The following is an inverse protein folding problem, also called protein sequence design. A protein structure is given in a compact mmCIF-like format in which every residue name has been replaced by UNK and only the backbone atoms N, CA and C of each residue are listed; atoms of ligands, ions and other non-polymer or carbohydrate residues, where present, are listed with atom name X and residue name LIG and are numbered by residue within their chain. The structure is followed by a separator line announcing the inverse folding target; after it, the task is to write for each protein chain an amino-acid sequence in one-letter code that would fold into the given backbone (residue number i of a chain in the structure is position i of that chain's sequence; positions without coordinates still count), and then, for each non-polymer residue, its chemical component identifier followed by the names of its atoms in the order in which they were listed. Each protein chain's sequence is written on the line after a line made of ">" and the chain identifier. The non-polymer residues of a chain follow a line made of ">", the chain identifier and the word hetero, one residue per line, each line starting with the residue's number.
data_IF_386981085259
#
_entry.id   IF_386981085259
#
_cell.length_a   1.000
_cell.length_b   1.000
_cell.length_c   1.000
_cell.angle_alpha   90.00
_cell.angle_beta   90.00
_cell.angle_gamma   90.00
#
_symmetry.space_group_name_H-M   'P 1'
#
loop_
_entity.id
_entity.type
_entity.pdbx_description
1 polymer ?
#
# COMPACT_ATOMS: atom_id res chain seq x y z
N UNK A 1 11.41 51.14 -76.91
CA UNK A 1 12.92 51.58 -76.57
C UNK A 1 13.06 50.83 -74.84
N UNK A 2 13.93 50.51 -74.44
CA UNK A 2 13.97 50.38 -73.00
C UNK A 2 13.63 49.30 -72.07
N UNK A 3 13.97 47.92 -72.13
CA UNK A 3 14.98 46.95 -71.35
C UNK A 3 14.85 47.41 -69.87
N UNK A 4 14.47 46.37 -68.84
CA UNK A 4 14.29 46.42 -67.70
C UNK A 4 14.69 45.25 -67.17
N UNK A 5 15.63 44.61 -67.11
CA UNK A 5 15.80 43.33 -66.07
C UNK A 5 15.14 42.65 -65.01
N UNK A 6 15.03 41.34 -64.58
CA UNK A 6 14.17 40.97 -63.67
C UNK A 6 15.07 40.83 -62.64
N UNK A 7 14.96 40.92 -60.95
CA UNK A 7 15.53 40.87 -59.96
C UNK A 7 15.46 39.54 -59.35
N UNK A 8 16.53 38.99 -59.68
CA UNK A 8 16.53 37.58 -58.66
C UNK A 8 16.91 37.57 -57.28
N UNK A 9 15.92 37.25 -56.79
CA UNK A 9 15.47 37.03 -54.64
C UNK A 9 15.52 35.74 -55.02
N UNK A 10 16.77 35.10 -54.15
CA UNK A 10 17.47 34.09 -53.74
C UNK A 10 16.65 33.54 -52.61
N UNK A 11 15.35 32.73 -52.20
CA UNK A 11 14.89 32.45 -50.94
C UNK A 11 16.00 31.84 -50.20
N UNK A 12 16.08 32.16 -48.72
CA UNK A 12 17.03 31.76 -47.49
C UNK A 12 16.06 31.14 -47.08
N UNK A 13 16.02 29.60 -46.98
CA UNK A 13 15.49 28.76 -46.52
C UNK A 13 16.19 28.55 -45.29
N UNK A 14 15.71 28.94 -44.20
CA UNK A 14 15.34 28.88 -43.19
C UNK A 14 15.39 27.59 -42.08
N UNK A 15 16.12 26.58 -42.27
CA UNK A 15 15.58 25.34 -41.40
C UNK A 15 15.80 25.33 -39.85
N UNK A 16 14.61 25.70 -39.48
CA UNK A 16 14.52 25.41 -37.99
C UNK A 16 14.89 24.14 -37.50
N UNK A 17 15.67 23.78 -37.03
CA UNK A 17 16.10 22.12 -36.34
C UNK A 17 15.28 22.81 -34.77
N UNK A 18 13.74 21.74 -34.94
CA UNK A 18 13.64 21.76 -33.79
C UNK A 18 13.88 20.72 -33.10
N UNK A 19 15.26 21.23 -32.00
CA UNK A 19 15.64 20.38 -30.67
C UNK A 19 14.63 19.54 -29.87
N UNK A 20 13.78 18.41 -30.21
CA UNK A 20 13.11 17.69 -29.53
C UNK A 20 14.08 17.44 -28.28
N UNK A 21 14.41 18.04 -27.26
CA UNK A 21 14.72 17.72 -25.82
C UNK A 21 13.69 16.44 -25.53
N UNK A 22 14.17 15.16 -25.87
CA UNK A 22 13.64 14.26 -25.19
C UNK A 22 13.96 14.19 -23.74
N UNK A 23 13.69 14.24 -22.47
CA UNK A 23 13.50 14.45 -21.45
C UNK A 23 13.30 13.06 -20.95
N UNK A 24 14.55 12.19 -20.84
CA UNK A 24 14.74 10.71 -20.42
C UNK A 24 14.44 11.47 -19.02
N UNK A 25 12.72 10.28 -18.53
CA UNK A 25 12.58 10.29 -17.42
C UNK A 25 13.24 9.48 -16.67
N UNK A 26 14.09 9.85 -15.84
CA UNK A 26 15.14 9.09 -15.07
C UNK A 26 14.06 8.13 -13.88
N UNK A 27 13.23 6.64 -14.59
CA UNK A 27 12.81 5.91 -13.69
C UNK A 27 13.54 5.93 -12.77
N UNK A 28 13.52 6.46 -11.70
CA UNK A 28 13.45 6.16 -10.00
C UNK A 28 13.10 4.91 -9.72
N UNK A 29 13.88 3.96 -9.79
CA UNK A 29 14.03 2.46 -9.02
C UNK A 29 12.96 2.89 -7.93
N UNK A 30 11.81 2.68 -8.25
CA UNK A 30 10.72 2.59 -7.29
C UNK A 30 10.90 1.23 -6.23
N UNK A 31 11.60 1.78 -5.35
CA UNK A 31 12.15 0.68 -4.14
C UNK A 31 11.06 0.80 -3.18
N UNK A 32 10.78 -0.27 -2.49
CA UNK A 32 10.03 -0.48 -1.37
C UNK A 32 11.36 -0.44 -0.20
N UNK A 33 10.31 0.81 0.90
CA UNK A 33 12.16 0.80 1.87
C UNK A 33 11.69 0.19 2.96
N UNK A 34 12.52 -0.50 3.67
CA UNK A 34 12.38 -1.10 5.03
C UNK A 34 12.27 0.31 6.33
N UNK A 35 11.01 0.27 6.95
CA UNK A 35 10.65 0.89 8.13
C UNK A 35 10.25 0.61 9.46
N UNK A 36 9.93 1.30 10.31
CA UNK A 36 9.21 0.79 11.48
C UNK A 36 8.66 2.20 11.73
N UNK A 37 7.12 1.69 11.97
CA UNK A 37 5.66 2.97 12.49
C UNK A 37 4.66 2.88 12.83
N UNK A 38 4.77 3.55 13.94
CA UNK A 38 3.93 3.47 14.71
C UNK A 38 2.39 4.63 14.46
N UNK A 39 1.14 3.65 14.80
CA UNK A 39 0.01 4.48 14.95
C UNK A 39 -1.11 4.13 16.07
N UNK A 40 -1.56 5.63 15.93
CA UNK A 40 -3.13 5.60 17.04
C UNK A 40 -4.00 4.80 16.44
N UNK A 41 -4.23 3.95 17.52
CA UNK A 41 -5.92 3.71 17.16
C UNK A 41 -7.08 3.95 17.93
N UNK A 42 -8.05 4.81 17.19
CA UNK A 42 -9.26 5.11 17.95
C UNK A 42 -10.99 4.39 17.53
N UNK A 43 -11.21 4.01 18.05
CA UNK A 43 -13.00 3.47 17.99
C UNK A 43 -14.18 4.01 18.27
N UNK A 44 -15.24 4.73 17.30
CA UNK A 44 -15.78 5.86 17.78
C UNK A 44 -15.32 6.90 18.36
N UNK A 45 -14.13 7.44 17.85
CA UNK A 45 -13.20 8.30 18.95
C UNK A 45 -12.52 8.49 19.73
N UNK A 46 -12.61 7.30 20.43
CA UNK A 46 -11.63 6.89 21.66
C UNK A 46 -11.04 6.21 21.24
N UNK A 47 -9.64 6.22 21.91
CA UNK A 47 -8.45 5.88 21.34
C UNK A 47 -7.96 4.29 22.44
N UNK A 48 -8.21 3.60 21.59
CA UNK A 48 -8.07 2.00 21.93
C UNK A 48 -6.37 1.81 22.14
N UNK A 49 -5.33 1.92 21.29
CA UNK A 49 -4.46 0.70 21.00
C UNK A 49 -3.43 2.07 20.67
N UNK A 50 -2.17 1.03 20.34
CA UNK A 50 -0.97 1.50 19.50
C UNK A 50 -0.45 0.71 19.06
N UNK A 51 -0.56 0.39 17.81
CA UNK A 51 0.01 -0.37 16.92
C UNK A 51 1.40 0.00 16.33
N UNK A 52 2.59 -0.88 16.42
CA UNK A 52 3.93 -0.76 15.54
C UNK A 52 3.85 -2.05 14.29
N UNK A 53 4.19 -1.43 13.43
CA UNK A 53 4.01 -1.63 11.74
C UNK A 53 5.45 -1.90 11.30
N UNK A 54 6.27 -2.89 11.05
CA UNK A 54 7.80 -2.77 10.58
C UNK A 54 7.97 -3.86 9.31
N UNK A 55 8.55 -2.97 8.64
CA UNK A 55 8.74 -3.39 7.44
C UNK A 55 10.39 -3.77 6.95
N UNK A 56 10.98 -4.75 6.82
CA UNK A 56 11.91 -5.75 6.82
C UNK A 56 12.37 -6.23 5.68
N UNK A 57 13.47 -5.69 5.15
CA UNK A 57 13.79 -6.55 4.25
C UNK A 57 14.95 -7.72 4.57
N UNK A 58 14.77 -8.89 4.12
CA UNK A 58 15.65 -10.15 4.17
C UNK A 58 16.90 -10.32 3.35
N UNK A 59 17.39 -11.49 2.59
CA UNK A 59 17.77 -12.22 1.49
C UNK A 59 17.40 -12.15 0.24
N UNK A 60 17.47 -11.52 -0.84
CA UNK A 60 17.43 -11.55 -2.00
C UNK A 60 15.79 -10.88 -2.16
N UNK A 61 14.70 -11.55 -2.85
CA UNK A 61 13.45 -11.20 -2.79
C UNK A 61 12.50 -11.36 -1.43
N UNK A 62 13.06 -11.71 -0.25
CA UNK A 62 12.65 -12.16 0.65
C UNK A 62 12.47 -10.78 1.54
N UNK A 63 10.94 -10.80 2.40
CA UNK A 63 10.67 -9.66 2.95
C UNK A 63 9.96 -10.28 4.16
N UNK A 64 9.70 -8.79 5.06
CA UNK A 64 8.78 -9.43 6.20
C UNK A 64 7.91 -8.34 6.67
N UNK A 65 6.59 -8.20 6.92
CA UNK A 65 5.98 -7.37 7.35
C UNK A 65 4.68 -7.56 8.31
N UNK A 66 5.48 -6.94 9.48
CA UNK A 66 4.72 -6.89 10.93
C UNK A 66 3.79 -6.03 11.42
N UNK A 67 3.09 -6.21 12.84
CA UNK A 67 2.05 -5.32 13.28
C UNK A 67 2.03 -6.12 14.68
N UNK A 68 2.43 -5.46 15.06
CA UNK A 68 2.10 -5.52 16.91
C UNK A 68 1.45 -4.57 17.33
N UNK A 69 0.18 -4.94 18.77
CA UNK A 69 -0.72 -4.17 19.33
C UNK A 69 -0.66 -3.79 20.61
N UNK A 70 -0.32 -2.70 21.36
CA UNK A 70 -0.54 -2.45 22.77
C UNK A 70 -1.77 -1.71 23.16
N UNK A 71 -2.90 -2.07 23.70
CA UNK A 71 -3.82 -1.74 24.40
C UNK A 71 -3.96 -0.17 24.95
N UNK A 72 -4.69 0.68 25.04
CA UNK A 72 -4.22 2.17 25.13
C UNK A 72 -5.95 2.75 25.81
N UNK A 73 -5.97 3.57 26.69
CA UNK A 73 -6.87 4.28 27.31
C UNK A 73 -8.66 3.70 27.20
N UNK A 74 -9.48 3.02 26.92
CA UNK A 74 -10.49 2.29 26.81
C UNK A 74 -10.19 0.70 26.61
N UNK A 75 -9.11 0.55 25.56
CA UNK A 75 -8.93 -0.62 25.00
C UNK A 75 -7.82 -1.74 26.19
N UNK A 76 -7.69 -0.80 27.60
CA UNK A 76 -7.40 -1.71 28.38
C UNK A 76 -8.69 -2.72 29.47
N UNK A 77 -9.98 -1.98 29.39
CA UNK A 77 -10.59 -2.89 29.33
C UNK A 77 -10.96 -4.42 28.75
N UNK A 78 -10.18 -4.72 27.62
CA UNK A 78 -10.15 -5.81 26.79
C UNK A 78 -8.15 -5.99 26.30
N UNK A 79 -7.92 -5.97 27.30
CA UNK A 79 -6.06 -6.60 27.39
C UNK A 79 -5.78 -7.41 26.63
N UNK A 80 -5.77 -7.36 24.96
CA UNK A 80 -5.54 -7.98 23.98
C UNK A 80 -3.85 -7.40 23.23
N UNK A 81 -3.20 -8.20 23.16
CA UNK A 81 -1.96 -7.85 22.48
C UNK A 81 -2.19 -8.37 20.84
N UNK A 82 -2.42 -8.24 19.81
CA UNK A 82 -2.24 -8.83 18.54
C UNK A 82 -1.00 -8.71 18.21
N UNK A 83 -0.70 -9.84 17.69
CA UNK A 83 0.63 -9.87 16.87
C UNK A 83 0.38 -10.52 15.88
N UNK A 84 1.01 -9.99 14.14
CA UNK A 84 0.56 -10.34 12.64
C UNK A 84 1.78 -10.35 12.32
N UNK A 85 2.49 -11.51 11.38
CA UNK A 85 3.34 -11.66 10.58
C UNK A 85 2.73 -12.12 9.11
N UNK A 86 3.30 -11.53 8.24
CA UNK A 86 3.51 -12.01 7.07
C UNK A 86 4.96 -11.91 5.91
N UNK A 87 5.42 -13.23 5.61
CA UNK A 87 6.11 -13.86 4.82
C UNK A 87 5.96 -12.82 3.43
N UNK A 88 7.24 -12.28 3.12
CA UNK A 88 6.43 -11.65 1.36
C UNK A 88 8.15 -11.95 0.31
N UNK A 89 7.12 -12.66 -0.65
CA UNK A 89 8.08 -12.11 -1.58
C UNK A 89 8.12 -10.92 -2.52
N UNK A 90 8.62 -9.70 -2.70
CA UNK A 90 8.70 -9.00 -3.15
C UNK A 90 9.38 -9.02 -4.66
N UNK A 91 9.36 -8.92 -5.79
CA UNK A 91 10.01 -9.10 -7.29
C UNK A 91 9.69 -8.07 -7.84
N UNK A 92 10.06 -7.36 -8.99
CA UNK A 92 10.22 -6.34 -9.68
C UNK A 92 8.42 -6.37 -10.79
N UNK A 93 7.54 -7.23 -10.22
CA UNK A 93 5.99 -7.40 -11.11
C UNK A 93 5.24 -7.32 -9.73
N UNK A 94 5.56 -7.54 -8.74
CA UNK A 94 4.00 -8.10 -7.68
C UNK A 94 5.01 -8.74 -6.36
N UNK A 95 4.33 -8.07 -4.85
CA UNK A 95 4.07 -8.30 -3.73
C UNK A 95 3.71 -9.81 -3.72
N UNK A 96 3.80 -10.72 -3.40
CA UNK A 96 3.47 -12.56 -2.88
C UNK A 96 3.43 -12.60 -1.18
N UNK A 97 2.85 -12.85 -0.59
CA UNK A 97 2.70 -13.33 0.38
C UNK A 97 2.91 -14.94 0.62
N UNK A 98 3.54 -15.17 1.06
CA UNK A 98 4.50 -16.87 1.12
C UNK A 98 3.51 -17.34 2.20
N UNK A 99 3.30 -16.67 3.28
CA UNK A 99 2.60 -17.00 4.48
C UNK A 99 2.08 -15.96 5.64
N UNK A 100 0.96 -15.97 6.30
CA UNK A 100 0.66 -14.84 7.34
C UNK A 100 -0.31 -15.78 8.64
N UNK A 101 0.26 -15.08 9.69
CA UNK A 101 0.44 -15.34 10.85
C UNK A 101 -0.34 -14.39 11.97
N UNK A 102 -1.30 -14.86 12.87
CA UNK A 102 -2.25 -13.59 12.97
C UNK A 102 -2.59 -14.28 14.73
N UNK A 103 -1.83 -13.97 15.74
CA UNK A 103 -2.55 -14.09 16.75
C UNK A 103 -3.16 -12.82 17.33
N UNK A 104 -4.63 -13.21 17.84
CA UNK A 104 -5.48 -12.03 18.25
C UNK A 104 -5.75 -11.94 19.51
N UNK A 105 -5.18 -12.93 20.20
CA UNK A 105 -5.72 -13.26 21.45
C UNK A 105 -7.11 -13.81 21.68
N UNK A 106 -7.61 -14.53 20.29
CA UNK A 106 -8.82 -15.59 20.15
C UNK A 106 -8.80 -16.41 18.76
N UNK A 107 -8.84 -17.11 19.48
CA UNK A 107 -8.88 -18.65 18.59
C UNK A 107 -9.73 -18.34 17.20
N UNK A 108 -10.69 -18.12 17.09
CA UNK A 108 -11.48 -17.74 16.17
C UNK A 108 -11.05 -16.15 15.14
N UNK A 109 -10.16 -15.76 15.82
CA UNK A 109 -9.47 -14.74 14.90
C UNK A 109 -8.16 -14.94 14.58
N UNK A 110 -7.30 -15.62 15.18
CA UNK A 110 -6.09 -16.35 14.52
C UNK A 110 -6.29 -16.90 13.31
N UNK A 111 -4.75 -16.75 12.91
CA UNK A 111 -4.83 -17.19 11.51
C UNK A 111 -3.46 -17.61 11.32
N UNK A 112 -3.10 -18.85 10.65
CA UNK A 112 -2.29 -19.92 10.04
C UNK A 112 -2.06 -20.17 8.93
N UNK A 113 -1.32 -19.35 8.23
CA UNK A 113 -1.91 -19.61 6.50
C UNK A 113 -0.91 -19.43 5.64
N UNK A 114 -0.48 -20.90 4.90
CA UNK A 114 0.63 -20.76 4.08
C UNK A 114 -0.10 -20.94 2.15
N UNK A 115 1.13 -19.68 1.40
CA UNK A 115 0.24 -19.51 0.33
C UNK A 115 1.71 -20.58 -1.14
N UNK A 116 1.08 -21.68 -1.15
CA UNK A 116 1.89 -22.17 -2.40
C UNK A 116 1.68 -22.13 -4.02
N UNK A 117 2.16 -20.88 -4.39
CA UNK A 117 2.02 -20.40 -5.47
C UNK A 117 2.71 -21.42 -7.09
N UNK A 118 3.56 -21.99 -6.07
CA UNK A 118 3.95 -23.12 -6.99
C UNK A 118 2.95 -23.99 -7.04
N UNK A 119 2.31 -24.94 -6.71
CA UNK A 119 1.72 -25.75 -6.36
C UNK A 119 0.19 -25.18 -6.63
N UNK A 120 -0.33 -23.72 -6.75
CA UNK A 120 -1.74 -23.51 -7.11
C UNK A 120 -2.57 -23.39 -6.04
N UNK A 121 -1.99 -23.58 -4.39
CA UNK A 121 -2.81 -23.61 -3.23
C UNK A 121 -2.27 -22.84 -2.29
N UNK A 122 -3.74 -22.55 -1.52
CA UNK A 122 -3.56 -21.46 -0.33
C UNK A 122 -4.19 -22.38 0.76
N UNK A 123 -3.72 -22.73 2.06
CA UNK A 123 -3.96 -23.46 2.86
C UNK A 123 -3.66 -23.25 4.51
N UNK A 124 -4.24 -24.35 5.54
CA UNK A 124 -3.81 -23.49 6.79
C UNK A 124 -5.28 -23.69 7.88
N UNK A 125 -5.28 -22.17 8.29
CA UNK A 125 -6.81 -21.64 9.35
C UNK A 125 -6.18 -20.42 9.05
N UNK A 126 -7.71 -19.62 8.97
CA UNK A 126 -7.91 -18.47 9.00
C UNK A 126 -9.54 -18.13 9.53
N UNK A 127 -8.94 -17.55 10.73
CA UNK A 127 -10.12 -17.05 11.56
C UNK A 127 -11.39 -18.24 11.99
N UNK A 128 -10.76 -19.28 12.46
CA UNK A 128 -11.04 -20.51 12.89
C UNK A 128 -11.64 -21.60 11.97
N UNK A 129 -11.46 -21.12 10.15
CA UNK A 129 -11.95 -21.99 9.27
C UNK A 129 -10.60 -22.64 8.77
N UNK A 130 -10.74 -24.12 8.66
CA UNK A 130 -9.55 -24.88 7.74
C UNK A 130 -9.48 -23.99 6.62
N UNK A 131 -8.72 -23.54 5.69
CA UNK A 131 -8.20 -23.39 4.49
C UNK A 131 -7.59 -24.29 3.60
N UNK A 132 -8.41 -24.33 2.78
CA UNK A 132 -8.20 -25.22 1.62
C UNK A 132 -8.40 -24.56 0.12
N UNK A 133 -7.89 -23.63 -0.90
CA UNK A 133 -8.50 -23.31 -1.67
C UNK A 133 -7.49 -23.05 -2.99
N UNK A 134 -7.86 -22.54 -4.17
CA UNK A 134 -6.73 -22.38 -5.03
C UNK A 134 -6.57 -20.71 -5.00
N UNK A 135 -4.93 -21.15 -5.01
CA UNK A 135 -4.21 -19.83 -5.03
C UNK A 135 -4.87 -18.75 -6.50
N UNK A 136 -4.59 -17.52 -6.05
CA UNK A 136 -5.35 -16.25 -6.89
C UNK A 136 -4.21 -15.63 -7.37
N UNK A 137 -4.18 -15.09 -8.61
CA UNK A 137 -2.69 -14.06 -8.61
C UNK A 137 -3.21 -13.00 -8.16
N UNK A 138 -2.55 -12.13 -7.95
CA UNK A 138 -2.44 -11.29 -6.57
C UNK A 138 -3.59 -10.94 -4.98
N UNK A 139 -3.62 -12.23 -5.00
CA UNK A 139 -4.27 -12.53 -3.67
C UNK A 139 -3.38 -12.01 -2.24
N UNK A 140 -3.80 -11.39 -1.21
CA UNK A 140 -2.96 -10.63 -0.50
C UNK A 140 -3.74 -11.40 0.92
N UNK A 141 -2.81 -11.47 2.13
CA UNK A 141 -3.84 -10.93 3.50
C UNK A 141 -3.69 -10.03 3.58
N UNK A 142 -3.90 -10.10 4.97
CA UNK A 142 -4.78 -8.22 6.42
C UNK A 142 -3.12 -7.35 6.27
N UNK A 143 -1.81 -8.15 5.69
CA UNK A 143 -1.02 -6.96 6.65
C UNK A 143 -0.52 -6.82 4.53
N UNK A 144 -0.43 -7.88 3.95
CA UNK A 144 0.71 -7.68 2.57
C UNK A 144 -0.61 -6.97 1.77
N UNK A 145 -1.78 -6.95 1.91
CA UNK A 145 -2.40 -5.82 1.12
C UNK A 145 -2.13 -3.96 1.24
N UNK A 146 -1.67 -3.79 2.17
CA UNK A 146 -0.78 -2.35 2.77
C UNK A 146 0.76 -2.37 1.97
N UNK A 147 1.21 -3.73 1.93
CA UNK A 147 2.58 -3.52 1.21
C UNK A 147 2.53 -3.34 -0.42
N UNK A 148 1.24 -4.79 -0.96
CA UNK A 148 0.94 -4.45 -2.32
C UNK A 148 0.84 -3.04 -2.84
N UNK A 149 -0.38 -2.53 -2.00
CA UNK A 149 -0.58 -0.83 -2.44
C UNK A 149 0.18 0.05 -2.43
N UNK A 150 1.29 0.27 -1.31
CA UNK A 150 2.72 1.05 -1.41
C UNK A 150 3.32 0.48 -2.73
N UNK A 151 3.76 -0.52 -3.33
CA UNK A 151 4.08 -1.12 -4.57
C UNK A 151 3.86 -1.02 -5.97
N UNK A 152 2.57 -0.84 -5.77
CA UNK A 152 1.75 -0.34 -7.25
C UNK A 152 1.72 1.31 -7.05
N UNK A 153 1.59 1.71 -6.24
CA UNK A 153 1.60 3.33 -5.96
C UNK A 153 3.44 3.74 -6.24
N UNK A 154 4.03 3.25 -5.98
CA UNK A 154 5.24 3.37 -6.08
C UNK A 154 5.43 3.36 -7.56
N UNK A 155 5.56 2.43 -8.10
CA UNK A 155 5.39 1.93 -9.58
C UNK A 155 4.15 2.95 -10.59
N UNK A 156 3.65 4.00 -10.05
CA UNK A 156 2.71 4.72 -10.77
C UNK A 156 1.92 4.09 -11.52
N UNK A 157 1.86 2.50 -10.87
CA UNK A 157 0.87 1.41 -11.53
C UNK A 157 -0.55 1.63 -10.05
N UNK A 158 -1.37 2.53 -10.22
CA UNK A 158 -2.63 2.42 -8.83
C UNK A 158 -3.47 1.36 -8.82
N UNK A 159 -3.87 0.31 -8.21
CA UNK A 159 -4.26 -0.87 -8.92
C UNK A 159 -6.09 -0.56 -8.82
N UNK A 160 -6.47 -1.01 -9.82
CA UNK A 160 -8.25 -0.98 -9.82
C UNK A 160 -9.01 -1.73 -8.96
N UNK A 161 -8.09 -2.97 -8.59
CA UNK A 161 -8.73 -4.35 -7.32
C UNK A 161 -7.75 -4.69 -6.72
N UNK A 162 -7.42 -4.43 -5.84
CA UNK A 162 -6.69 -6.05 -4.74
C UNK A 162 -7.32 -7.23 -4.31
N UNK A 163 -7.06 -8.52 -4.74
CA UNK A 163 -7.92 -9.57 -4.22
C UNK A 163 -7.29 -9.63 -2.36
N UNK A 164 -8.34 -9.95 -1.91
CA UNK A 164 -7.77 -10.61 -0.20
C UNK A 164 -8.51 -12.09 0.22
N UNK A 165 -7.33 -12.50 0.96
CA UNK A 165 -8.16 -13.49 1.54
C UNK A 165 -9.35 -13.37 2.42
N UNK A 166 -10.48 -14.03 2.37
CA UNK A 166 -11.34 -13.90 3.20
C UNK A 166 -11.99 -14.94 3.61
N UNK A 167 -11.60 -15.88 5.17
CA UNK A 167 -12.17 -16.87 5.01
C UNK A 167 -11.52 -18.18 3.98
N UNK A 168 -12.38 -19.42 3.52
CA UNK A 168 -11.92 -19.88 2.62
C UNK A 168 -12.33 -19.44 1.00
N UNK A 169 -11.93 -17.62 0.56
CA UNK A 169 -12.36 -17.25 -0.97
C UNK A 169 -11.44 -16.11 -0.80
N UNK A 170 -11.27 -15.85 -2.19
CA UNK A 170 -10.64 -14.42 -2.30
C UNK A 170 -11.82 -13.84 -2.53
N UNK A 171 -11.56 -12.17 -2.10
CA UNK A 171 -12.82 -10.94 -1.80
C UNK A 171 -12.14 -10.38 -2.90
N UNK A 172 -12.88 -9.47 -3.79
CA UNK A 172 -12.07 -8.19 -4.54
C UNK A 172 -12.58 -7.07 -3.96
N UNK A 173 -11.63 -6.25 -3.73
CA UNK A 173 -11.55 -4.76 -2.70
C UNK A 173 -11.15 -4.06 -3.96
N UNK A 174 -12.03 -3.10 -4.47
CA UNK A 174 -12.28 -1.60 -5.63
C UNK A 174 -11.33 -0.83 -4.77
N UNK A 175 -10.26 0.03 -5.57
CA UNK A 175 -9.71 0.72 -5.12
C UNK A 175 -9.65 2.45 -6.01
N UNK A 176 -9.89 3.21 -5.93
CA UNK A 176 -9.87 4.45 -6.83
C UNK A 176 -9.52 5.47 -5.89
N UNK A 177 -8.68 6.19 -6.48
CA UNK A 177 -8.20 7.56 -6.26
C UNK A 177 -9.06 8.95 -5.65
N UNK A 178 -8.88 9.40 -4.79
CA UNK A 178 -10.64 10.24 -4.39
C UNK A 178 -9.86 11.87 -4.26
N UNK A 179 -8.16 12.16 -4.62
CA UNK A 179 -8.00 13.29 -4.30
C UNK A 179 -6.50 13.09 -3.67
N UNK A 180 -6.38 14.66 -3.24
CA UNK A 180 -5.01 15.17 -2.35
C UNK A 180 -5.72 15.66 -1.12
N UNK A 181 -4.89 15.56 -0.06
CA UNK A 181 -5.01 16.66 1.09
C UNK A 181 -3.39 16.62 1.68
N UNK A 182 -3.00 17.59 2.46
CA UNK A 182 -2.28 18.30 3.54
C UNK A 182 -2.32 18.37 4.82
N UNK A 183 -2.17 16.98 5.58
CA UNK A 183 -2.31 16.67 6.64
C UNK A 183 -1.28 16.81 7.91
N UNK A 184 -1.96 17.40 8.79
CA UNK A 184 -0.54 17.07 9.69
C UNK A 184 -0.57 16.02 10.72
N UNK A 185 0.85 15.97 10.81
CA UNK A 185 1.18 14.53 11.31
C UNK A 185 2.45 14.83 12.62
N UNK A 186 3.09 14.33 13.41
CA UNK A 186 4.01 14.77 14.64
C UNK A 186 5.29 15.13 14.10
N UNK A 187 5.23 14.58 12.96
CA UNK A 187 6.94 15.27 12.38
C UNK A 187 6.30 16.32 11.28
N UNK A 188 5.63 17.24 11.24
CA UNK A 188 4.82 17.85 10.57
C UNK A 188 4.14 17.91 9.44
N UNK A 189 3.48 19.00 8.64
CA UNK A 189 2.94 18.34 7.48
C UNK A 189 3.59 17.53 6.50
N UNK A 190 2.34 16.87 5.62
CA UNK A 190 2.69 15.88 4.81
C UNK A 190 1.63 16.07 3.75
N UNK A 191 2.12 15.90 1.92
CA UNK A 191 1.10 16.12 1.38
C UNK A 191 0.60 14.12 1.06
N UNK A 192 -0.58 13.99 1.19
CA UNK A 192 -0.93 13.18 0.81
C UNK A 192 -1.79 12.65 -0.53
N UNK A 193 -1.99 11.79 -1.18
CA UNK A 193 -2.58 11.45 -1.99
C UNK A 193 -3.98 10.06 -1.20
N UNK A 194 -5.00 10.67 -1.59
CA UNK A 194 -6.51 9.96 -0.68
C UNK A 194 -6.59 8.39 -1.42
N UNK A 195 -6.88 7.47 -1.13
CA UNK A 195 -7.23 5.91 -1.82
C UNK A 195 -8.36 5.88 -1.56
N UNK A 196 -9.57 5.20 -1.90
CA UNK A 196 -10.35 4.64 -0.82
C UNK A 196 -10.65 3.27 -1.75
N UNK A 197 -10.81 2.21 -0.61
CA UNK A 197 -11.09 0.54 -0.87
C UNK A 197 -12.29 0.24 -0.29
N UNK A 198 -13.06 -0.43 -1.21
CA UNK A 198 -14.40 -0.91 -1.15
C UNK A 198 -14.68 -2.41 -1.69
N UNK A 199 -14.72 -3.91 -0.82
CA UNK A 199 -15.91 -4.45 -1.12
C UNK A 199 -16.83 -4.75 -1.76
N UNK A 200 -17.63 -4.58 -3.33
CA UNK A 200 -18.55 -4.55 -3.85
C UNK A 200 -19.56 -4.77 -3.31
N UNK A 201 -20.94 -4.19 -2.67
CA UNK A 201 -22.04 -4.50 -1.90
C UNK A 201 -21.52 -4.34 -0.73
N UNK A 202 -20.30 -4.01 -0.19
CA UNK A 202 -20.14 -3.54 1.35
C UNK A 202 -20.70 -2.18 1.79
N UNK A 203 -21.32 -2.24 2.71
CA UNK A 203 -21.41 -0.87 3.13
C UNK A 203 -19.83 0.10 4.31
N UNK A 204 -18.94 -0.52 4.19
CA UNK A 204 -17.89 -0.18 4.76
C UNK A 204 -16.87 0.23 3.46
N UNK A 205 -16.03 1.17 3.53
CA UNK A 205 -15.11 1.83 2.64
C UNK A 205 -14.05 2.49 3.68
N UNK A 206 -12.74 1.98 3.54
CA UNK A 206 -11.57 2.66 3.86
C UNK A 206 -10.78 3.29 3.13
N UNK A 207 -10.31 4.32 3.47
CA UNK A 207 -10.21 5.23 3.41
C UNK A 207 -8.34 5.69 3.73
N UNK A 208 -6.99 5.34 2.66
CA UNK A 208 -5.93 5.26 3.09
C UNK A 208 -5.35 7.04 2.96
N UNK A 209 -4.66 8.27 3.54
CA UNK A 209 -4.08 8.76 2.81
C UNK A 209 -2.66 8.51 3.12
N UNK A 210 -2.40 8.00 2.05
CA UNK A 210 -0.83 8.19 1.13
C UNK A 210 0.33 8.73 0.91
N UNK A 211 1.15 8.64 1.75
CA UNK A 211 1.99 10.49 1.22
C UNK A 211 3.23 9.66 -0.03
N UNK A 212 3.06 10.24 -0.75
CA UNK A 212 3.98 10.06 -1.76
C UNK A 212 5.81 10.32 -1.36
N UNK A 213 5.54 11.05 -0.46
CA UNK A 213 7.28 11.65 0.10
C UNK A 213 7.74 10.24 1.07
N UNK A 214 6.93 9.53 1.27
CA UNK A 214 7.09 8.61 2.49
C UNK A 214 7.08 7.14 1.87
N UNK A 215 7.29 6.54 0.86
CA UNK A 215 6.83 5.90 -0.42
C UNK A 215 5.50 5.50 -0.14
N UNK A 216 4.48 6.25 -0.03
CA UNK A 216 3.59 5.80 -0.19
C UNK A 216 3.04 5.18 0.71
N UNK A 217 3.77 5.48 2.26
CA UNK A 217 3.23 4.96 3.83
C UNK A 217 1.50 5.73 4.12
N UNK A 218 0.70 5.19 4.42
CA UNK A 218 -0.36 5.58 5.46
C UNK A 218 -0.15 6.45 6.36
N UNK A 219 -0.58 7.84 6.10
CA UNK A 219 0.08 8.89 7.47
C UNK A 219 -1.57 8.55 8.46
N UNK A 220 -2.57 7.87 7.36
CA UNK A 220 -3.73 8.07 8.06
C UNK A 220 -4.85 7.43 7.60
N UNK A 221 -5.25 6.16 8.19
CA UNK A 221 -6.75 5.25 7.62
C UNK A 221 -7.91 5.66 8.01
N UNK A 222 -8.85 5.73 7.60
CA UNK A 222 -10.27 5.35 8.64
C UNK A 222 -11.09 4.56 7.38
N UNK A 223 -11.71 3.76 8.37
CA UNK A 223 -12.82 3.23 8.14
C UNK A 223 -14.43 3.95 8.42
N UNK A 224 -15.22 3.96 7.41
CA UNK A 224 -16.68 4.49 7.66
C UNK A 224 -17.51 3.33 7.30
N UNK A 225 -18.44 3.09 7.73
CA UNK A 225 -20.35 2.06 7.72
C UNK A 225 -20.84 3.01 7.83
N UNK A 226 -21.44 3.18 5.97
CA UNK A 226 -22.23 4.54 5.86
C UNK A 226 -21.95 5.20 6.41
N UNK A 227 -22.20 6.30 6.65
CA UNK A 227 -21.97 7.75 7.41
C UNK A 227 -21.05 7.91 8.68
N UNK A 228 -20.98 6.73 9.21
CA UNK A 228 -20.72 6.63 10.86
C UNK A 228 -18.63 6.26 10.63
N UNK A 229 -17.81 7.31 11.05
CA UNK A 229 -16.64 6.52 10.97
C UNK A 229 -16.21 5.31 12.49
N UNK A 230 -16.10 4.06 11.86
CA UNK A 230 -16.12 3.08 12.50
C UNK A 230 -14.60 3.07 13.70
N UNK A 231 -13.25 3.48 13.38
CA UNK A 231 -12.07 3.52 13.37
C UNK A 231 -11.65 3.93 12.16
N UNK A 232 -10.04 4.89 13.24
CA UNK A 232 -9.54 5.50 12.73
C UNK A 232 -7.82 5.19 13.23
N UNK A 233 -7.12 4.98 11.88
CA UNK A 233 -5.60 4.73 12.58
C UNK A 233 -4.82 6.41 12.29
N UNK A 234 -3.69 6.52 12.69
CA UNK A 234 -2.95 8.05 12.68
C UNK A 234 -1.79 7.62 12.77
N UNK A 235 -0.91 8.11 12.34
CA UNK A 235 0.57 8.09 12.28
C UNK A 235 1.28 8.36 13.66
N UNK A 236 1.99 7.95 14.08
CA UNK A 236 2.80 8.67 15.50
C UNK A 236 4.52 9.03 15.51
N UNK A 237 4.71 7.90 14.72
CA UNK A 237 6.48 7.69 14.56
C UNK A 237 6.87 6.90 13.43
N UNK A 238 7.77 7.50 12.82
CA UNK A 238 8.18 6.53 11.35
C UNK A 238 9.58 7.05 11.09
N UNK A 239 10.65 5.98 11.29
CA UNK A 239 11.99 5.51 10.88
C UNK A 239 12.33 4.62 10.00
N UNK A 240 12.97 5.34 9.17
CA UNK A 240 13.09 4.11 7.71
C UNK A 240 14.76 3.19 7.85
N UNK A 241 14.18 2.40 7.62
CA UNK A 241 16.10 1.67 8.03
C UNK A 241 16.83 1.75 6.85
N UNK A 242 17.98 1.66 7.03
CA UNK A 242 19.25 1.66 5.88
C UNK A 242 18.90 0.91 5.09
N UNK A 243 18.54 1.40 3.53
CA UNK A 243 18.85 0.10 2.62
C UNK A 243 19.99 -0.50 2.46
N UNK A 244 20.14 -1.86 2.83
CA UNK A 244 21.72 -2.09 2.35
C UNK A 244 21.42 -2.82 1.03
N UNK A 245 21.44 -2.10 -0.01
CA UNK A 245 21.54 -2.40 -1.34
C UNK A 245 23.11 -2.35 -1.68
N UNK A 246 23.48 -3.70 -1.82
CA UNK A 246 24.68 -4.44 -1.98
C UNK A 246 24.93 -4.35 -3.42
#
# INVERSE_FOLDING_TARGET
>A
MRTGRPLDIRGLLLVSVLALSSRAAIASDAVLWPFEASYSWSWHGATVAISTLKLEHGEGEHWTYSSSGEPRGIGYLYPIHPALVSELRVTDQAVQPLSFKADTGSASRNADVTFDWAGGRVTGNYEGVTLDMPSKPGLQDDLSVQVALMFDLLRDQPPDTLWMLDKNSARDYRYKREGTERIDTPFGPVDTVIYSSQHPGSPRITRFWCAPSKGYLPMRVEQKRLDSVEWTMRIRTLTFGSSNVK
#
